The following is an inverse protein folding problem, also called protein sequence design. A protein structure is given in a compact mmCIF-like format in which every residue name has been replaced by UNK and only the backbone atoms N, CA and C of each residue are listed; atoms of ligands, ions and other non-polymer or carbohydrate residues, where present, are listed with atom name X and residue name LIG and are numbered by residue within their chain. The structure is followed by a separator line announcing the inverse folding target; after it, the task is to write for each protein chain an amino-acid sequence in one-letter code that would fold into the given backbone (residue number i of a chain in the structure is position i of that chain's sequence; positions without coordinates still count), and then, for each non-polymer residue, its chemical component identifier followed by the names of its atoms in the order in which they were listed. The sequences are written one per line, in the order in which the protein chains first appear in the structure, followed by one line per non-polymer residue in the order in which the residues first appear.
data_IF_040484961050
#
_entry.id   IF_040484961050
#
_cell.length_a   1.000
_cell.length_b   1.000
_cell.length_c   1.000
_cell.angle_alpha   90.00
_cell.angle_beta   90.00
_cell.angle_gamma   90.00
#
_symmetry.space_group_name_H-M   'P 1'
#
loop_
_entity.id
_entity.type
_entity.pdbx_description
1 polymer ?
#
# COMPACT_ATOMS: atom_id res chain seq x y z
N UNK A 1 8.08 -29.21 4.64
CA UNK A 1 7.51 -28.17 4.18
C UNK A 1 7.83 -28.32 2.40
N UNK A 2 6.52 -28.70 2.15
CA UNK A 2 6.37 -28.97 0.65
C UNK A 2 6.12 -27.62 -0.08
N UNK A 3 5.07 -26.44 0.72
CA UNK A 3 4.95 -24.81 0.03
C UNK A 3 6.57 -24.42 -0.36
N UNK A 4 7.62 -24.49 1.10
CA UNK A 4 8.75 -23.81 0.70
C UNK A 4 9.55 -24.24 -0.37
N UNK A 5 9.29 -25.92 -0.94
CA UNK A 5 10.18 -26.24 -1.55
C UNK A 5 9.51 -25.74 -3.19
N UNK A 6 8.57 -25.56 -3.80
CA UNK A 6 7.64 -25.29 -4.62
C UNK A 6 7.82 -23.81 -4.82
N UNK A 7 7.77 -22.90 -3.65
CA UNK A 7 8.09 -21.52 -3.68
C UNK A 7 9.56 -21.49 -4.49
N UNK A 8 10.37 -21.89 -4.01
CA UNK A 8 12.02 -22.08 -4.19
C UNK A 8 12.43 -22.63 -5.58
N UNK A 9 11.56 -23.46 -5.90
CA UNK A 9 12.11 -23.32 -7.59
C UNK A 9 11.06 -22.59 -8.03
N UNK A 10 9.74 -21.76 -7.73
CA UNK A 10 9.54 -20.77 -8.79
C UNK A 10 10.11 -19.63 -8.31
N UNK A 11 11.26 -19.76 -7.51
CA UNK A 11 12.40 -18.45 -7.46
C UNK A 11 13.29 -18.68 -8.97
N UNK A 12 13.41 -19.92 -8.86
CA UNK A 12 14.20 -20.36 -10.03
C UNK A 12 13.70 -21.03 -11.49
N UNK A 13 12.96 -20.26 -11.93
CA UNK A 13 11.58 -20.56 -12.49
C UNK A 13 11.20 -21.83 -13.31
N UNK A 14 11.39 -22.32 -12.29
CA UNK A 14 10.84 -24.07 -12.77
C UNK A 14 9.64 -24.14 -12.76
N UNK A 15 8.89 -24.62 -13.93
CA UNK A 15 7.72 -24.34 -13.47
C UNK A 15 6.85 -25.69 -13.23
N UNK A 16 7.79 -26.43 -12.18
CA UNK A 16 6.65 -27.97 -11.90
C UNK A 16 5.38 -27.47 -11.11
N UNK A 17 5.45 -25.98 -10.35
CA UNK A 17 4.41 -26.09 -9.58
C UNK A 17 3.64 -24.72 -9.76
N UNK A 18 2.33 -24.53 -9.89
CA UNK A 18 1.67 -23.55 -10.31
C UNK A 18 0.95 -23.41 -9.21
N UNK A 19 0.89 -22.22 -8.61
CA UNK A 19 0.02 -21.39 -7.29
C UNK A 19 -1.84 -21.27 -7.93
N UNK A 20 -2.71 -21.79 -7.30
CA UNK A 20 -3.71 -21.53 -7.52
C UNK A 20 -4.46 -20.45 -6.81
N UNK A 21 -5.29 -19.28 -7.82
CA UNK A 21 -6.07 -18.81 -6.68
C UNK A 21 -6.43 -19.07 -5.44
N UNK A 22 -6.81 -18.53 -4.40
CA UNK A 22 -7.72 -18.61 -3.49
C UNK A 22 -9.00 -18.36 -3.70
N UNK A 23 -9.90 -19.08 -3.29
CA UNK A 23 -11.41 -19.51 -3.87
C UNK A 23 -11.37 -18.02 -2.34
N UNK A 24 -12.73 -17.12 -2.24
CA UNK A 24 -12.63 -16.06 -1.44
C UNK A 24 -13.57 -16.51 -0.13
N UNK A 25 -14.15 -18.00 -0.31
CA UNK A 25 -14.56 -18.66 1.06
C UNK A 25 -13.76 -19.72 1.62
N UNK A 26 -12.22 -19.74 1.11
CA UNK A 26 -11.21 -20.51 1.86
C UNK A 26 -10.80 -19.68 2.82
N UNK A 27 -11.14 -19.74 4.03
CA UNK A 27 -10.22 -18.56 5.42
C UNK A 27 -9.26 -19.34 5.86
N UNK A 28 -8.96 -20.20 5.37
CA UNK A 28 -7.74 -21.15 5.39
C UNK A 28 -6.56 -20.73 4.34
N UNK A 29 -5.32 -20.60 5.45
CA UNK A 29 -3.92 -20.65 4.54
C UNK A 29 -3.02 -21.09 4.07
N UNK A 30 -3.87 -22.16 3.47
CA UNK A 30 -3.61 -23.36 2.67
C UNK A 30 -3.67 -23.09 1.33
N UNK A 31 -2.48 -23.46 1.04
CA UNK A 31 -1.99 -23.22 -0.84
C UNK A 31 -2.07 -24.31 -1.48
N UNK A 32 -2.97 -24.49 -2.52
CA UNK A 32 -3.29 -24.99 -3.88
C UNK A 32 -2.25 -24.84 -4.89
N UNK A 33 -1.51 -25.84 -4.74
CA UNK A 33 -0.53 -25.98 -6.41
C UNK A 33 -1.04 -27.08 -6.99
N UNK A 34 -0.85 -26.95 -7.95
CA UNK A 34 -1.02 -27.63 -9.53
C UNK A 34 0.24 -27.87 -9.80
N UNK A 35 0.33 -29.30 -9.57
CA UNK A 35 1.90 -29.73 -10.40
C UNK A 35 1.72 -30.91 -11.60
N UNK A 36 2.79 -30.39 -12.48
CA UNK A 36 2.95 -31.03 -13.75
C UNK A 36 4.53 -30.84 -14.09
N UNK A 37 4.67 -32.33 -14.69
CA UNK A 37 5.85 -32.55 -15.34
C UNK A 37 6.06 -32.46 -16.56
N UNK A 38 7.17 -31.59 -16.81
CA UNK A 38 6.95 -31.38 -18.32
C UNK A 38 8.66 -31.76 -18.68
N UNK A 39 8.82 -31.76 -20.15
CA UNK A 39 10.37 -31.75 -20.46
C UNK A 39 10.92 -30.08 -20.06
N UNK A 40 10.28 -29.26 -20.39
CA UNK A 40 10.75 -28.08 -20.04
C UNK A 40 11.28 -27.85 -18.90
N UNK A 41 10.41 -28.31 -17.73
CA UNK A 41 10.86 -28.34 -16.14
C UNK A 41 12.25 -29.05 -15.81
N UNK A 42 12.47 -30.43 -17.08
CA UNK A 42 13.85 -30.90 -17.07
C UNK A 42 14.47 -29.92 -17.29
N UNK A 43 14.66 -29.10 -18.28
CA UNK A 43 15.67 -28.53 -18.96
C UNK A 43 15.95 -27.48 -17.85
N UNK A 44 14.65 -26.69 -17.10
CA UNK A 44 15.00 -25.38 -16.51
C UNK A 44 15.47 -25.96 -15.09
N UNK A 45 15.54 -27.05 -14.03
CA UNK A 45 16.14 -27.73 -13.06
C UNK A 45 17.71 -27.57 -13.53
N UNK A 46 18.17 -28.28 -14.73
CA UNK A 46 19.50 -28.62 -15.14
C UNK A 46 19.83 -27.20 -15.23
N UNK A 47 19.44 -26.09 -15.74
CA UNK A 47 19.56 -24.81 -15.65
C UNK A 47 20.13 -24.37 -14.08
N UNK A 48 18.98 -24.73 -13.27
CA UNK A 48 19.09 -24.13 -11.93
C UNK A 48 20.17 -25.09 -11.20
N UNK A 49 21.07 -25.76 -11.98
CA UNK A 49 22.28 -26.76 -10.99
C UNK A 49 23.72 -25.65 -11.12
N UNK A 50 23.48 -24.77 -12.23
CA UNK A 50 24.67 -23.49 -12.43
C UNK A 50 24.44 -22.69 -11.57
N UNK A 51 23.19 -22.35 -10.80
CA UNK A 51 23.37 -21.24 -9.63
C UNK A 51 23.28 -22.57 -7.77
N UNK A 52 23.84 -23.25 -8.10
CA UNK A 52 23.81 -24.18 -6.85
C UNK A 52 23.62 -25.97 -6.85
N UNK A 53 23.89 -26.19 -6.13
CA UNK A 53 23.94 -28.22 -5.94
C UNK A 53 23.12 -28.08 -5.45
N UNK A 54 22.19 -27.33 -4.35
CA UNK A 54 20.63 -27.47 -4.21
C UNK A 54 19.78 -26.64 -4.45
N UNK A 55 18.18 -26.98 -4.23
CA UNK A 55 17.59 -26.06 -4.79
C UNK A 55 17.34 -24.33 -3.90
N UNK A 56 17.29 -24.92 -2.37
CA UNK A 56 18.21 -23.98 -1.68
C UNK A 56 19.25 -23.31 -2.08
N UNK A 57 20.41 -23.72 -2.53
CA UNK A 57 21.48 -22.94 -2.68
C UNK A 57 21.14 -21.56 -3.68
N UNK A 58 20.73 -22.92 -4.71
CA UNK A 58 20.26 -22.38 -6.27
C UNK A 58 19.54 -21.04 -5.94
N UNK A 59 18.65 -20.71 -4.91
CA UNK A 59 17.44 -20.18 -4.99
C UNK A 59 18.08 -18.45 -4.15
N UNK A 60 18.78 -19.14 -3.19
CA UNK A 60 20.00 -18.39 -2.61
C UNK A 60 20.62 -17.69 -3.10
N UNK A 61 21.16 -18.14 -4.25
CA UNK A 61 21.95 -17.72 -5.07
C UNK A 61 21.43 -16.58 -6.35
N UNK A 62 20.19 -16.98 -6.77
CA UNK A 62 19.19 -16.16 -7.63
C UNK A 62 18.20 -14.87 -6.72
N UNK A 63 18.07 -15.02 -5.59
CA UNK A 63 17.82 -13.90 -4.97
C UNK A 63 18.79 -12.63 -4.03
N UNK A 64 20.27 -13.73 -3.64
CA UNK A 64 21.23 -12.58 -3.59
C UNK A 64 21.63 -11.84 -5.18
N UNK A 65 21.61 -12.29 -6.31
CA UNK A 65 21.82 -11.31 -8.10
C UNK A 65 20.57 -10.35 -7.82
N UNK A 66 19.32 -10.64 -7.97
CA UNK A 66 18.01 -9.93 -7.77
C UNK A 66 18.27 -8.63 -7.09
N UNK A 67 18.97 -9.25 -5.41
CA UNK A 67 18.95 -7.99 -4.36
C UNK A 67 19.62 -7.24 -4.53
N UNK A 68 21.07 -7.27 -5.72
CA UNK A 68 22.08 -6.95 -5.60
C UNK A 68 22.02 -5.49 -7.17
N UNK A 69 21.01 -6.30 -8.02
CA UNK A 69 20.62 -5.14 -8.75
C UNK A 69 19.30 -4.39 -8.27
N UNK A 70 18.74 -5.01 -7.17
CA UNK A 70 17.40 -4.25 -6.92
C UNK A 70 17.62 -2.11 -6.43
N UNK A 71 17.61 -1.32 -7.40
CA UNK A 71 17.89 -0.17 -7.13
C UNK A 71 16.58 0.41 -6.78
N UNK A 72 15.12 0.17 -6.42
CA UNK A 72 13.77 0.35 -6.30
C UNK A 72 13.42 0.14 -4.96
N UNK A 73 12.96 0.74 -3.75
CA UNK A 73 12.44 -0.43 -3.18
C UNK A 73 11.33 -1.23 -2.75
N UNK A 74 10.43 -1.28 -3.62
CA UNK A 74 9.44 -1.87 -4.15
C UNK A 74 10.20 -3.22 -4.53
N UNK A 75 11.07 -3.31 -5.77
CA UNK A 75 11.92 -4.56 -5.83
C UNK A 75 11.90 -5.21 -4.67
N UNK A 76 12.52 -4.42 -3.91
CA UNK A 76 13.66 -5.35 -2.56
C UNK A 76 12.49 -5.94 -1.75
N UNK A 77 11.48 -5.23 -1.32
CA UNK A 77 10.17 -5.83 -0.52
C UNK A 77 9.63 -6.97 -0.96
N UNK A 78 9.41 -7.01 -2.62
CA UNK A 78 8.74 -8.08 -2.89
C UNK A 78 9.96 -9.38 -2.96
N UNK A 79 11.28 -9.00 -3.58
CA UNK A 79 12.35 -10.32 -2.57
C UNK A 79 11.91 -10.65 -1.21
N UNK A 80 11.82 -9.80 -0.36
CA UNK A 80 11.35 -9.95 1.31
C UNK A 80 10.44 -10.57 1.05
N UNK A 81 9.29 -10.54 0.62
CA UNK A 81 7.80 -11.45 0.81
C UNK A 81 8.46 -12.92 -0.20
N UNK A 82 9.45 -12.91 -1.13
CA UNK A 82 9.18 -14.01 -1.94
C UNK A 82 10.33 -14.56 -0.54
N UNK A 83 11.37 -14.25 -0.46
CA UNK A 83 12.17 -14.95 1.04
C UNK A 83 11.35 -15.17 2.20
N UNK A 84 10.31 -14.95 2.29
CA UNK A 84 9.52 -15.43 3.26
C UNK A 84 8.33 -16.46 2.49
N UNK A 85 8.09 -16.30 1.74
CA UNK A 85 7.63 -17.60 1.37
C UNK A 85 8.69 -19.00 1.23
N UNK A 86 9.75 -18.70 0.67
CA UNK A 86 10.48 -19.74 0.63
C UNK A 86 11.41 -20.48 1.78
N UNK A 87 11.13 -19.35 3.16
CA UNK A 87 11.34 -20.24 4.76
C UNK A 87 13.10 -19.90 4.36
N UNK A 88 13.23 -18.56 3.88
CA UNK A 88 15.18 -18.58 3.36
C UNK A 88 15.97 -17.26 4.99
N UNK A 89 15.33 -17.62 6.27
CA UNK A 89 16.01 -16.90 7.31
C UNK A 89 16.98 -15.75 6.89
N UNK A 90 18.21 -16.83 6.49
CA UNK A 90 19.59 -15.80 5.61
C UNK A 90 18.84 -14.82 4.69
N UNK A 91 18.39 -15.20 4.00
CA UNK A 91 17.91 -14.34 2.65
C UNK A 91 16.99 -13.23 3.53
N UNK A 92 15.89 -13.42 4.02
CA UNK A 92 15.24 -12.29 4.61
C UNK A 92 16.55 -11.44 5.69
N UNK A 93 17.73 -11.46 6.15
CA UNK A 93 18.40 -10.82 7.31
C UNK A 93 19.02 -9.94 5.48
N UNK A 94 19.81 -10.35 4.90
CA UNK A 94 20.35 -10.08 3.64
C UNK A 94 19.62 -8.72 2.62
N UNK A 95 17.77 -9.39 2.65
CA UNK A 95 17.23 -8.25 2.30
C UNK A 95 16.83 -7.08 3.12
N UNK A 96 16.34 -7.55 4.18
CA UNK A 96 15.89 -6.09 4.79
C UNK A 96 17.44 -5.36 5.01
N UNK A 97 18.88 -5.84 5.21
CA UNK A 97 19.86 -4.93 5.23
C UNK A 97 19.71 -3.58 3.73
N UNK A 98 19.43 -4.67 2.63
CA UNK A 98 18.94 -3.87 1.36
C UNK A 98 17.99 -2.75 1.56
N UNK A 99 16.74 -3.23 1.88
CA UNK A 99 15.55 -2.37 1.99
C UNK A 99 16.04 -1.23 3.09
N UNK A 100 17.03 -1.33 4.38
CA UNK A 100 16.94 0.00 5.31
C UNK A 100 18.23 0.90 4.18
N UNK A 101 19.04 0.57 3.39
CA UNK A 101 19.84 1.43 2.77
C UNK A 101 18.77 2.16 1.43
N UNK A 102 17.66 1.41 1.09
CA UNK A 102 17.18 2.02 -0.32
C UNK A 102 16.03 2.94 -0.31
N UNK A 103 15.51 2.79 1.78
CA UNK A 103 14.35 3.40 1.94
C UNK A 103 14.66 4.89 2.77
N UNK A 104 16.02 4.66 3.20
CA UNK A 104 17.07 6.18 3.47
C UNK A 104 16.95 7.00 2.49
N UNK A 105 17.13 6.40 1.20
CA UNK A 105 17.57 7.32 -0.44
C UNK A 105 16.45 7.12 -0.79
N UNK A 106 15.06 6.49 -1.42
CA UNK A 106 13.98 6.57 -1.39
C UNK A 106 13.33 8.25 -1.40
N UNK A 107 12.76 8.83 -2.80
CA UNK A 107 12.14 9.74 -2.96
C UNK A 107 10.84 9.53 -3.23
N UNK A 108 10.58 8.49 -3.85
CA UNK A 108 9.01 8.32 -4.80
C UNK A 108 8.08 7.55 -3.10
N UNK A 109 6.79 8.31 -3.19
CA UNK A 109 6.05 8.19 -2.58
C UNK A 109 5.29 6.68 -2.18
N UNK A 110 5.02 6.44 -3.91
CA UNK A 110 4.40 5.52 -4.08
C UNK A 110 5.19 4.15 -3.97
N UNK A 111 6.27 4.31 -4.04
CA UNK A 111 6.88 2.48 -4.06
C UNK A 111 7.21 2.60 -2.42
N UNK A 112 7.54 3.76 -1.54
CA UNK A 112 7.22 3.21 0.07
C UNK A 112 5.85 3.19 0.26
N UNK A 113 4.80 3.79 -0.11
CA UNK A 113 3.89 3.29 0.62
C UNK A 113 3.39 1.22 -0.13
N UNK A 114 3.70 0.99 -1.23
CA UNK A 114 3.73 0.35 -2.06
C UNK A 114 4.51 -1.06 -1.11
N UNK A 115 5.91 -0.51 -0.11
CA UNK A 115 6.69 -1.59 0.14
C UNK A 115 6.09 -1.98 1.77
N UNK A 116 5.85 -0.50 2.68
CA UNK A 116 5.05 -0.53 3.45
C UNK A 116 3.97 -1.77 3.65
N UNK A 117 2.80 -1.94 3.04
CA UNK A 117 2.16 -2.25 2.43
C UNK A 117 2.28 -3.78 2.38
N UNK A 118 3.21 -4.41 1.44
CA UNK A 118 3.87 -5.38 1.49
C UNK A 118 4.44 -6.32 2.47
N UNK A 119 5.30 -5.28 3.43
CA UNK A 119 6.15 -5.53 4.83
C UNK A 119 5.17 -5.57 5.85
N UNK A 120 4.06 -4.99 5.83
CA UNK A 120 2.89 -4.90 6.92
C UNK A 120 2.26 -6.37 6.66
N UNK A 121 1.98 -6.53 5.18
CA UNK A 121 0.78 -7.99 4.89
C UNK A 121 1.91 -9.17 5.15
N UNK A 122 3.32 -9.10 4.87
CA UNK A 122 4.23 -10.05 5.35
C UNK A 122 4.23 -9.94 6.94
N UNK A 123 4.49 -9.29 7.90
CA UNK A 123 4.34 -9.00 9.61
C UNK A 123 3.14 -10.02 9.92
N UNK A 124 2.26 -9.53 9.31
CA UNK A 124 0.92 -9.93 9.95
C UNK A 124 0.64 -12.08 9.64
N UNK A 125 1.25 -12.06 8.44
CA UNK A 125 1.00 -13.38 8.14
C UNK A 125 2.65 -14.31 8.26
N UNK A 126 3.48 -13.39 9.03
CA UNK A 126 4.83 -14.32 8.91
C UNK A 126 4.32 -15.47 10.13
N UNK A 127 4.04 -14.99 11.12
CA UNK A 127 4.00 -15.86 12.43
C UNK A 127 3.25 -17.83 11.64
N UNK A 128 2.43 -17.49 10.85
CA UNK A 128 1.98 -18.80 10.66
C UNK A 128 2.69 -19.39 10.02
N UNK A 129 4.19 -18.89 9.67
CA UNK A 129 4.67 -20.01 8.73
C UNK A 129 5.97 -20.12 9.71
N UNK A 130 6.31 -19.33 11.17
CA UNK A 130 6.92 -19.55 11.83
C UNK A 130 8.24 -19.07 11.91
N UNK A 131 8.13 -17.77 11.06
CA UNK A 131 9.70 -17.14 10.79
C UNK A 131 9.54 -15.76 11.74
N UNK A 132 10.22 -15.07 12.18
CA UNK A 132 10.38 -14.32 13.02
C UNK A 132 10.21 -12.92 11.83
N UNK A 133 9.23 -12.21 12.18
CA UNK A 133 9.12 -10.76 11.51
C UNK A 133 9.36 -9.56 12.64
N UNK A 134 10.06 -9.75 13.79
CA UNK A 134 10.79 -8.78 14.76
C UNK A 134 11.62 -7.92 14.08
N UNK A 135 12.60 -8.48 13.14
CA UNK A 135 13.67 -7.63 12.40
C UNK A 135 13.02 -6.53 11.28
N UNK A 136 12.03 -6.92 10.69
CA UNK A 136 11.19 -6.00 9.97
C UNK A 136 10.62 -4.67 10.73
N UNK A 137 10.44 -5.13 11.89
CA UNK A 137 9.59 -3.24 12.70
C UNK A 137 10.34 -2.50 12.44
N UNK A 138 11.74 -1.90 12.90
CA UNK A 138 12.44 -0.52 12.44
C UNK A 138 12.50 -0.63 10.69
N UNK A 139 12.79 -1.44 9.49
CA UNK A 139 12.40 -1.31 8.74
C UNK A 139 10.61 -0.31 8.15
N UNK A 140 9.79 -1.42 8.69
CA UNK A 140 8.57 -0.93 8.39
C UNK A 140 8.09 0.47 9.01
N UNK A 141 9.05 1.39 10.18
CA UNK A 141 8.94 2.27 10.92
C UNK A 141 9.82 3.42 10.13
N UNK A 142 11.00 2.86 9.71
CA UNK A 142 11.74 3.95 8.63
C UNK A 142 10.70 4.30 7.37
N UNK A 143 10.53 3.12 6.61
CA UNK A 143 9.47 3.45 5.02
C UNK A 143 8.47 4.05 5.68
N UNK A 144 7.12 4.29 6.44
CA UNK A 144 6.26 4.70 6.98
C UNK A 144 7.01 6.50 7.43
N UNK A 145 7.74 6.35 7.88
CA UNK A 145 8.34 7.62 8.43
C UNK A 145 8.76 8.66 7.27
N UNK A 146 10.01 7.66 6.46
CA UNK A 146 9.91 8.25 5.33
C UNK A 146 8.99 8.61 4.30
N UNK A 147 8.06 8.34 4.02
CA UNK A 147 7.01 8.38 3.33
C UNK A 147 6.18 9.58 4.15
N UNK A 148 5.78 9.49 5.20
CA UNK A 148 4.95 10.79 6.14
C UNK A 148 5.48 11.76 5.38
N UNK A 149 7.41 11.95 5.66
CA UNK A 149 7.89 13.00 5.48
C UNK A 149 7.80 13.32 3.82
N UNK A 150 7.10 12.61 3.16
CA UNK A 150 7.63 13.16 1.31
C UNK A 150 5.80 13.59 1.37
N UNK A 151 5.16 13.03 2.27
CA UNK A 151 3.05 12.89 1.67
C UNK A 151 2.77 14.61 1.55
N UNK A 152 3.29 15.58 2.17
CA UNK A 152 2.66 16.92 1.78
C UNK A 152 3.10 17.40 0.69
N UNK A 153 4.61 17.32 0.57
CA UNK A 153 5.17 17.61 -0.87
C UNK A 153 4.65 17.35 -2.44
N UNK A 154 3.84 15.43 -2.03
CA UNK A 154 3.89 15.10 -2.71
C UNK A 154 2.17 15.02 -3.27
N UNK A 155 1.49 16.38 -2.51
CA UNK A 155 0.23 16.69 -2.28
C UNK A 155 -0.02 17.82 -3.65
N UNK A 156 1.17 18.55 -3.98
CA UNK A 156 1.45 19.31 -5.04
C UNK A 156 1.27 18.64 -6.37
N UNK A 157 0.20 17.96 -6.77
CA UNK A 157 0.19 17.65 -7.98
C UNK A 157 -0.83 17.78 -8.89
N UNK A 158 -1.00 17.46 -10.27
CA UNK A 158 -1.99 17.13 -11.10
C UNK A 158 -2.89 16.40 -10.74
N UNK A 159 -4.40 16.22 -10.93
CA UNK A 159 -5.32 15.12 -10.95
C UNK A 159 -5.19 13.49 -11.51
N UNK A 160 -4.45 13.62 -12.44
CA UNK A 160 -4.09 11.84 -12.82
C UNK A 160 -3.17 11.42 -11.71
N UNK A 161 -1.91 12.07 -10.73
CA UNK A 161 -0.84 11.97 -9.67
C UNK A 161 -1.91 11.72 -8.54
N UNK A 162 -2.84 12.86 -8.27
CA UNK A 162 -3.44 12.71 -7.08
C UNK A 162 -4.14 11.45 -6.79
N UNK A 163 -4.46 10.61 -7.77
CA UNK A 163 -5.30 9.19 -7.64
C UNK A 163 -4.35 8.46 -7.16
N UNK A 164 -2.56 8.31 -7.25
CA UNK A 164 -1.65 7.20 -7.28
C UNK A 164 -1.54 7.87 -5.51
N UNK A 165 -1.20 9.12 -5.17
CA UNK A 165 -1.14 9.92 -3.90
C UNK A 165 -2.77 9.12 -2.89
N UNK A 166 -3.65 9.59 -2.96
CA UNK A 166 -4.64 9.11 -2.66
C UNK A 166 -4.68 7.51 -2.04
N UNK A 167 -3.99 6.69 -3.20
CA UNK A 167 -3.99 5.42 -2.53
C UNK A 167 -2.68 4.88 -1.79
N UNK A 168 -1.45 5.88 -2.09
CA UNK A 168 -0.80 5.98 -1.20
C UNK A 168 -1.24 6.00 -0.09
N UNK A 169 -1.69 7.17 0.53
CA UNK A 169 -2.20 7.20 1.77
C UNK A 169 -3.17 6.10 2.51
N UNK A 170 -3.91 5.58 1.61
CA UNK A 170 -4.57 4.63 1.75
C UNK A 170 -4.19 3.19 2.00
N UNK A 171 -3.06 3.10 1.86
CA UNK A 171 -2.04 2.13 2.22
C UNK A 171 -1.64 2.26 3.23
N UNK A 172 -0.74 3.64 3.14
CA UNK A 172 0.01 3.98 4.81
C UNK A 172 -1.37 4.20 6.05
N UNK A 173 -2.39 4.74 5.61
CA UNK A 173 -3.31 4.50 6.90
C UNK A 173 -3.83 2.91 7.28
N UNK A 174 -3.77 2.11 6.15
CA UNK A 174 -3.93 0.35 6.87
C UNK A 174 -2.32 0.06 7.14
N UNK A 175 -2.08 0.43 6.89
CA UNK A 175 -0.38 -0.07 7.38
C UNK A 175 -0.69 0.41 8.98
N UNK A 176 -0.98 2.06 9.15
CA UNK A 176 -0.85 2.26 10.65
C UNK A 176 -1.51 1.21 11.41
N UNK A 177 -3.57 1.16 11.12
CA UNK A 177 -4.04 0.57 11.63
C UNK A 177 -3.67 -0.68 12.01
N UNK A 178 -2.85 -1.50 11.41
CA UNK A 178 -2.11 -3.22 11.91
C UNK A 178 -1.20 -2.99 12.60
N UNK A 179 -1.05 -1.79 12.74
CA UNK A 179 0.86 -2.08 13.87
C UNK A 179 0.68 -0.59 14.59
N UNK A 180 0.57 -1.08 16.05
CA UNK A 180 0.66 -0.19 17.20
C UNK A 180 2.27 0.26 17.56
N UNK A 181 2.92 -0.11 17.00
CA UNK A 181 4.30 0.23 17.07
C UNK A 181 4.92 1.51 15.95
N UNK A 182 4.18 2.00 15.31
CA UNK A 182 3.93 2.99 14.28
C UNK A 182 3.34 4.30 15.10
N UNK A 183 4.05 5.39 15.10
CA UNK A 183 3.56 6.77 15.71
C UNK A 183 1.86 7.21 14.93
N UNK A 184 1.23 6.46 15.60
CA UNK A 184 -0.38 6.91 14.82
C UNK A 184 -0.75 8.53 14.99
N UNK A 185 -0.54 9.39 15.90
CA UNK A 185 -0.82 10.70 16.59
C UNK A 185 -0.08 11.48 15.38
N UNK A 186 1.07 11.13 15.14
CA UNK A 186 1.81 12.27 13.82
C UNK A 186 1.38 11.51 12.54
N UNK A 187 0.47 10.46 12.26
CA UNK A 187 -0.21 10.39 11.30
C UNK A 187 -1.14 11.15 11.17
N UNK A 188 -2.22 11.06 12.03
CA UNK A 188 -3.05 11.91 12.05
C UNK A 188 -2.95 12.97 12.06
N UNK A 189 -2.61 13.44 12.83
CA UNK A 189 -2.29 15.04 12.71
C UNK A 189 -1.51 15.57 11.31
N UNK A 190 -0.94 14.27 10.37
CA UNK A 190 -0.10 14.71 9.19
C UNK A 190 -1.89 14.92 8.34
N UNK A 191 -2.78 14.06 8.13
CA UNK A 191 -3.95 13.90 7.68
C UNK A 191 -4.86 15.45 8.21
N UNK A 192 -4.93 15.57 9.17
CA UNK A 192 -5.47 17.05 9.80
C UNK A 192 -4.53 18.23 8.90
N UNK A 193 -3.53 18.32 8.47
CA UNK A 193 -2.70 19.19 7.79
C UNK A 193 -3.19 19.31 6.56
N UNK A 194 -3.09 18.41 5.97
CA UNK A 194 -2.89 17.69 4.26
C UNK A 194 -4.67 18.14 4.46
N UNK A 195 -5.27 17.61 5.19
CA UNK A 195 -7.28 18.03 5.25
C UNK A 195 -7.43 19.73 5.19
N UNK A 196 -6.92 20.35 5.68
CA UNK A 196 -6.81 22.03 6.06
C UNK A 196 -6.81 22.94 4.90
N UNK A 197 -5.83 21.88 3.83
CA UNK A 197 -4.65 22.84 3.38
C UNK A 197 -5.83 23.42 1.85
N UNK A 198 -5.52 24.86 1.25
CA UNK A 198 -6.70 24.75 -0.14
C UNK A 198 -5.23 24.91 -1.11
N UNK A 199 -3.96 25.02 -0.83
CA UNK A 199 -2.81 25.01 -1.88
C UNK A 199 -2.26 23.94 -2.47
N UNK A 200 -3.34 22.77 -2.41
CA UNK A 200 -2.60 21.61 -2.21
C UNK A 200 -4.09 21.03 -3.51
N UNK A 201 -3.70 19.65 -3.98
CA UNK A 201 -5.13 18.95 -4.93
C UNK A 201 -6.09 18.81 -3.75
N UNK A 202 -6.91 19.16 -4.38
CA UNK A 202 -8.78 19.29 -3.59
C UNK A 202 -9.06 17.32 -3.25
N UNK A 203 -8.98 16.82 -4.16
CA UNK A 203 -9.09 15.59 -3.98
C UNK A 203 -7.95 14.50 -2.89
N UNK A 204 -7.21 15.07 -2.75
CA UNK A 204 -6.24 14.51 -2.08
C UNK A 204 -6.73 15.05 -0.29
N UNK A 205 -6.72 16.24 -0.32
CA UNK A 205 -7.64 17.10 1.18
C UNK A 205 -9.19 16.25 1.38
N UNK A 206 -9.89 15.98 0.59
CA UNK A 206 -11.07 15.36 0.47
C UNK A 206 -10.94 13.88 1.04
N UNK A 207 -9.77 13.36 0.44
CA UNK A 207 -9.45 11.58 0.88
C UNK A 207 -9.18 11.66 2.20
N UNK A 208 -7.89 12.45 2.78
CA UNK A 208 -7.78 12.46 4.24
C UNK A 208 -9.09 13.37 5.22
N UNK A 209 -9.83 14.18 4.45
CA UNK A 209 -10.79 14.51 5.40
C UNK A 209 -11.65 13.08 5.74
N UNK A 210 -11.92 12.03 5.18
CA UNK A 210 -12.28 10.71 5.04
C UNK A 210 -12.18 9.88 5.74
N UNK A 211 -10.51 9.72 5.69
CA UNK A 211 -9.52 9.05 6.91
C UNK A 211 -9.74 9.62 8.43
N UNK A 212 -9.93 10.87 8.52
CA UNK A 212 -10.24 11.26 9.66
C UNK A 212 -11.39 11.05 10.43
N UNK A 213 -12.77 10.93 9.21
CA UNK A 213 -14.09 10.64 9.82
C UNK A 213 -13.86 9.23 9.92
N UNK A 214 -13.30 8.04 9.59
CA UNK A 214 -13.30 7.57 9.65
C UNK A 214 -12.73 6.73 11.02
N UNK A 215 -11.33 7.65 11.28
CA UNK A 215 -10.63 7.43 13.01
C UNK A 215 -11.44 7.92 13.74
N UNK A 216 -12.62 8.36 13.58
CA UNK A 216 -13.38 9.43 14.66
C UNK A 216 -12.77 10.34 15.26
N UNK A 217 -11.82 11.08 14.46
CA UNK A 217 -10.92 12.21 14.43
C UNK A 217 -11.74 13.52 14.16
N UNK A 218 -12.60 13.26 13.16
CA UNK A 218 -13.85 14.52 12.82
C UNK A 218 -15.21 14.35 13.51
N UNK A 219 -15.48 15.54 14.28
CA UNK A 219 -17.35 15.29 14.49
C UNK A 219 -17.91 16.09 13.00
N UNK A 220 -19.39 15.40 12.98
CA UNK A 220 -20.34 15.88 12.20
C UNK A 220 -20.15 17.21 12.24
N UNK A 221 -20.05 17.83 12.73
CA UNK A 221 -20.39 19.46 13.16
C UNK A 221 -19.10 19.88 12.12
N UNK A 222 -18.46 19.37 12.49
CA UNK A 222 -17.02 20.30 11.82
C UNK A 222 -16.79 19.19 9.95
N UNK A 223 -17.12 18.36 9.88
CA UNK A 223 -17.73 17.76 8.43
C UNK A 223 -18.51 18.84 7.66
N UNK A 224 -19.34 19.17 8.52
CA UNK A 224 -20.59 20.42 7.81
C UNK A 224 -20.07 21.73 7.85
N UNK A 225 -19.00 22.20 8.66
CA UNK A 225 -18.23 23.55 8.38
C UNK A 225 -17.26 23.30 7.16
N UNK A 226 -16.65 21.94 6.86
CA UNK A 226 -15.88 21.64 6.27
C UNK A 226 -16.72 21.78 4.87
N UNK A 227 -17.83 21.54 4.41
CA UNK A 227 -18.24 20.67 3.28
C UNK A 227 -19.06 22.53 2.91
N UNK A 228 -19.22 23.52 4.02
CA UNK A 228 -19.97 24.60 3.68
C UNK A 228 -18.72 25.48 3.23
N UNK A 229 -17.54 25.39 3.97
CA UNK A 229 -16.31 25.68 3.23
C UNK A 229 -15.91 25.79 1.52
N UNK A 230 -16.08 24.44 1.10
CA UNK A 230 -15.62 24.19 0.18
C UNK A 230 -16.20 23.49 -1.27
N UNK A 231 -17.79 23.88 -0.60
CA UNK A 231 -18.70 24.17 -1.36
C UNK A 231 -19.58 25.82 -1.54
N UNK A 232 -18.59 26.73 -1.12
CA UNK A 232 -19.23 28.40 -1.00
C UNK A 232 -19.14 28.39 -2.43
N UNK A 233 -20.30 29.31 -2.46
CA UNK A 233 -20.23 30.54 -4.02
C UNK A 233 -18.99 31.34 -4.07
N UNK A 234 -18.63 31.11 -4.72
CA UNK A 234 -17.24 31.70 -4.72
C UNK A 234 -15.95 31.02 -5.44
N UNK A 235 -16.21 29.71 -4.65
CA UNK A 235 -15.19 28.24 -5.20
C UNK A 235 -15.51 27.75 -6.30
N UNK A 236 -14.31 27.83 -7.32
CA UNK A 236 -14.60 27.35 -8.55
C UNK A 236 -15.02 25.97 -8.39
N UNK A 237 -16.34 25.51 -8.91
CA UNK A 237 -16.97 24.10 -8.98
C UNK A 237 -16.04 23.18 -8.85
N UNK A 238 -14.94 23.16 -9.63
CA UNK A 238 -14.03 22.08 -10.31
C UNK A 238 -13.04 20.93 -9.09
N UNK A 239 -12.96 22.21 -7.41
CA UNK A 239 -12.27 22.49 -6.84
C UNK A 239 -13.16 21.79 -5.76
N UNK A 240 -14.10 22.21 -5.63
CA UNK A 240 -15.36 21.21 -4.78
C UNK A 240 -15.68 19.88 -5.08
N UNK A 241 -15.76 19.85 -6.34
CA UNK A 241 -16.29 18.28 -7.14
C UNK A 241 -15.19 17.49 -6.55
N UNK A 242 -13.75 18.06 -6.93
CA UNK A 242 -12.67 17.32 -6.59
C UNK A 242 -12.42 16.96 -5.41
N UNK A 243 -12.79 17.65 -3.84
CA UNK A 243 -12.70 17.53 -2.61
C UNK A 243 -13.81 16.36 -2.07
N UNK A 244 -14.91 16.93 -2.96
CA UNK A 244 -15.93 15.56 -2.41
C UNK A 244 -15.45 14.16 -3.28
N UNK A 245 -15.63 13.99 -4.47
CA UNK A 245 -15.08 13.06 -5.26
C UNK A 245 -13.74 12.14 -3.96
N UNK A 246 -12.78 13.19 -3.41
CA UNK A 246 -11.89 12.69 -2.95
C UNK A 246 -12.21 11.63 -1.27
N UNK A 247 -13.71 12.82 -0.69
CA UNK A 247 -14.11 12.25 0.31
C UNK A 247 -15.03 11.27 0.49
N UNK A 248 -15.65 11.02 -0.84
CA UNK A 248 -16.62 9.71 -1.31
C UNK A 248 -16.08 8.67 -1.54
N UNK A 249 -14.48 8.63 -1.36
CA UNK A 249 -13.87 7.42 -1.77
C UNK A 249 -13.50 6.44 -0.79
N UNK A 250 -13.47 6.51 0.44
CA UNK A 250 -13.25 5.62 1.38
C UNK A 250 -14.36 4.99 2.25
N UNK A 251 -15.76 5.58 2.63
CA UNK A 251 -17.06 5.80 2.96
C UNK A 251 -18.30 5.58 2.52
N UNK A 252 -18.87 5.55 1.53
CA UNK A 252 -19.53 5.76 0.80
C UNK A 252 -21.07 5.90 1.41
N UNK A 253 -20.93 4.25 1.90
CA UNK A 253 -21.87 4.19 2.96
C UNK A 253 -22.48 5.39 4.37
N UNK A 254 -21.72 5.66 4.80
CA UNK A 254 -21.39 6.42 6.40
C UNK A 254 -21.18 7.76 5.81
N UNK A 255 -21.25 7.96 4.62
CA UNK A 255 -21.35 9.62 4.12
C UNK A 255 -22.75 9.23 3.33
N UNK A 256 -23.60 8.33 2.99
CA UNK A 256 -25.06 8.41 2.25
C UNK A 256 -26.17 8.67 3.65
N UNK A 257 -25.61 7.85 4.71
CA UNK A 257 -26.33 7.76 5.95
C UNK A 257 -26.00 9.22 7.01
N UNK A 258 -25.64 10.20 6.22
CA UNK A 258 -25.29 11.65 7.00
C UNK A 258 -26.43 12.42 5.96
N UNK A 259 -27.21 12.61 6.38
CA UNK A 259 -28.67 13.40 5.97
C UNK A 259 -28.30 15.10 5.73
N UNK A 260 -27.55 15.80 6.73
CA UNK A 260 -26.90 16.89 6.88
C UNK A 260 -26.27 16.98 6.13
N UNK A 261 -25.15 16.46 5.33
CA UNK A 261 -24.41 16.48 4.07
C UNK A 261 -25.21 16.10 2.94
N UNK A 262 -25.84 15.70 3.03
CA UNK A 262 -26.86 15.97 1.63
C UNK A 262 -27.47 16.99 1.83
N UNK A 263 -28.00 17.58 2.25
CA UNK A 263 -28.78 18.97 2.39
C UNK A 263 -28.07 20.06 2.22
N UNK A 264 -26.49 19.87 2.60
CA UNK A 264 -25.73 21.15 2.31
C UNK A 264 -24.98 21.01 0.68
N UNK A 265 -25.17 19.55 0.56
CA UNK A 265 -24.79 19.30 -1.07
C UNK A 265 -25.56 19.61 -2.09
N UNK A 266 -26.71 19.60 -1.58
CA UNK A 266 -27.94 20.13 -2.56
C UNK A 266 -28.73 21.82 -2.39
N UNK A 267 -27.96 22.26 -1.21
CA UNK A 267 -28.43 23.92 -1.27
C UNK A 267 -26.72 24.00 -2.22
N UNK A 268 -25.86 23.33 -2.21
CA UNK A 268 -24.36 24.13 -3.24
C UNK A 268 -25.06 23.94 -4.65
N UNK A 269 -25.81 22.89 -4.97
CA UNK A 269 -26.01 22.67 -6.23
C UNK A 269 -27.19 23.33 -6.94
N UNK A 270 -28.06 23.91 -5.92
CA UNK A 270 -28.83 24.84 -6.48
C UNK A 270 -28.28 26.43 -6.80
N UNK A 271 -27.34 26.13 -6.44
CA UNK A 271 -26.18 27.59 -6.75
C UNK A 271 -25.61 27.79 -7.41
N UNK A 272 -25.27 26.79 -8.22
CA UNK A 272 -24.73 26.49 -9.60
C UNK A 272 -25.19 26.77 -10.76
N UNK A 273 -24.34 27.57 -11.43
CA UNK A 273 -25.21 27.71 -12.94
C UNK A 273 -25.09 26.69 -14.05
N UNK A 274 -25.70 26.53 -14.76
CA UNK A 274 -26.23 25.12 -16.40
C UNK A 274 -24.58 24.63 -16.71
N UNK A 275 -23.35 26.05 -16.65
CA UNK A 275 -22.13 25.59 -17.36
C UNK A 275 -21.52 24.98 -15.92
N UNK A 276 -21.31 25.69 -14.74
CA UNK A 276 -20.80 25.39 -13.67
C UNK A 276 -20.84 23.47 -13.27
N UNK A 277 -22.87 23.23 -13.57
CA UNK A 277 -23.32 21.81 -13.63
C UNK A 277 -22.85 20.86 -14.51
N UNK A 278 -22.52 21.42 -15.35
CA UNK A 278 -22.01 20.67 -16.18
C UNK A 278 -20.82 20.34 -16.43
N UNK A 279 -19.35 20.77 -15.49
CA UNK A 279 -18.39 20.83 -15.39
C UNK A 279 -18.05 19.36 -14.21
#
# INVERSE_FOLDING_TARGET
NRSFFLHRLRVLNVGFGTLQPLRQEDATWAEAWTLKWTPEVEIELVEATLKGDTVTGAASFSMRERAREATEISAAAKLLEESYLCGMPEMVAYITDILQHLAADSSALTDLAASAESISVVMRFGDIRRLDSSPLVPVLEQIFLRACLLLVSACFCDDPAAEQIVRSVDRLNSVCLHHDFLDEERFVRLMEEIASRDDINTRISGFCTAVLLERGRMQDEELGREVQRRLSKGIPAELGAGWFAGLSKKNRYALIARLSLWKELSSYLDTLDEEEFKR
#
